data_IF_836974422654
#
_entry.id   IF_836974422654
#
_cell.length_a   1.000
_cell.length_b   1.000
_cell.length_c   1.000
_cell.angle_alpha   90.00
_cell.angle_beta   90.00
_cell.angle_gamma   90.00
#
_symmetry.space_group_name_H-M   'P 1'
#
loop_
_entity.id
_entity.type
_entity.pdbx_description
1 polymer ?
#
# COMPACT_ATOMS: atom_id res chain seq x y z
N UNK A 1 24.05 -22.89 7.21
CA UNK A 1 24.62 -22.18 6.37
C UNK A 1 23.23 -21.65 6.30
N UNK A 2 22.99 -19.77 6.21
CA UNK A 2 21.82 -19.17 5.97
C UNK A 2 21.59 -18.77 4.93
N UNK A 3 20.56 -19.22 4.27
CA UNK A 3 20.18 -18.50 2.97
C UNK A 3 19.72 -17.36 2.79
N UNK A 4 20.55 -17.08 1.56
CA UNK A 4 20.67 -15.29 1.61
C UNK A 4 19.04 -14.52 1.41
N UNK A 5 19.29 -13.68 1.90
CA UNK A 5 17.84 -12.73 1.66
C UNK A 5 17.75 -11.79 0.29
N UNK A 6 16.45 -11.58 0.04
CA UNK A 6 15.21 -11.91 0.55
C UNK A 6 14.89 -13.51 0.39
N UNK A 7 14.27 -13.89 1.13
CA UNK A 7 13.23 -15.23 1.70
C UNK A 7 12.00 -15.11 1.55
N UNK A 8 10.69 -15.64 0.85
CA UNK A 8 9.94 -15.56 1.13
C UNK A 8 9.42 -16.93 1.42
N UNK A 9 7.97 -16.13 2.34
CA UNK A 9 7.47 -17.74 2.98
C UNK A 9 5.76 -17.46 2.90
N UNK A 10 4.80 -18.20 2.79
CA UNK A 10 3.59 -18.30 3.52
C UNK A 10 3.58 -18.40 4.71
N UNK A 11 2.75 -17.74 5.67
CA UNK A 11 2.89 -18.09 7.33
C UNK A 11 1.18 -17.76 7.15
N UNK A 12 0.32 -19.34 7.41
CA UNK A 12 -1.37 -19.77 7.37
C UNK A 12 -1.63 -18.57 6.34
N UNK A 13 -1.16 -18.99 5.50
CA UNK A 13 -1.62 -18.27 4.09
C UNK A 13 -1.26 -16.63 3.44
N UNK A 14 -0.60 -16.17 4.86
CA UNK A 14 -0.49 -14.73 5.09
C UNK A 14 1.14 -15.09 4.10
N UNK A 15 1.16 -13.63 3.29
CA UNK A 15 2.84 -13.54 2.57
C UNK A 15 3.40 -12.95 3.59
N UNK A 16 4.86 -13.53 3.50
CA UNK A 16 5.75 -13.13 4.55
C UNK A 16 6.82 -12.88 3.82
N UNK A 17 7.78 -11.53 3.90
CA UNK A 17 9.34 -11.46 2.95
C UNK A 17 10.42 -11.18 4.31
N UNK A 18 11.50 -12.06 4.36
CA UNK A 18 12.70 -11.71 4.94
C UNK A 18 13.32 -11.06 4.32
N UNK A 19 13.85 -9.59 4.75
CA UNK A 19 14.58 -8.96 4.16
C UNK A 19 15.87 -8.65 4.99
N UNK A 20 17.24 -7.95 4.41
CA UNK A 20 18.30 -7.66 5.23
C UNK A 20 17.67 -5.86 5.90
N UNK A 21 18.46 -5.90 6.78
CA UNK A 21 17.84 -4.34 7.40
C UNK A 21 19.11 -4.00 7.11
N UNK A 22 19.80 -2.40 6.83
CA UNK A 22 20.68 -1.80 7.18
C UNK A 22 22.04 -1.82 7.90
N UNK A 23 21.21 -2.24 9.31
CA UNK A 23 22.58 -2.68 10.42
C UNK A 23 23.13 -4.20 10.39
N UNK A 24 22.20 -4.99 9.17
CA UNK A 24 23.35 -6.17 9.45
C UNK A 24 21.91 -6.95 9.68
N UNK A 25 20.93 -6.79 10.34
CA UNK A 25 20.19 -7.71 10.69
C UNK A 25 18.79 -8.19 9.59
N UNK A 26 17.83 -9.01 10.31
CA UNK A 26 16.91 -9.53 9.37
C UNK A 26 15.66 -9.02 10.04
N UNK A 27 14.42 -8.69 9.05
CA UNK A 27 12.95 -7.82 9.30
C UNK A 27 12.31 -8.83 8.25
N UNK A 28 11.21 -9.19 9.25
CA UNK A 28 9.82 -9.63 8.39
C UNK A 28 9.22 -8.48 7.91
N UNK A 29 8.48 -8.23 6.50
CA UNK A 29 7.46 -7.76 6.36
C UNK A 29 5.97 -8.81 5.85
N UNK A 30 5.49 -8.40 6.81
CA UNK A 30 3.87 -9.40 6.29
C UNK A 30 3.13 -8.21 5.97
N UNK A 31 2.05 -9.10 5.07
CA UNK A 31 1.02 -8.12 4.26
C UNK A 31 -0.03 -7.62 5.56
N UNK A 32 -0.29 -6.52 5.39
CA UNK A 32 -0.91 -5.93 6.06
C UNK A 32 -2.11 -6.36 5.67
N UNK A 33 -3.28 -6.69 6.50
CA UNK A 33 -4.84 -7.32 5.92
C UNK A 33 -5.57 -5.65 5.55
N UNK A 34 -5.37 -4.74 6.16
CA UNK A 34 -6.18 -3.23 5.88
C UNK A 34 -5.67 -2.41 4.52
N UNK A 35 -4.39 -2.77 4.49
CA UNK A 35 -4.24 -1.97 3.42
C UNK A 35 -3.06 -2.63 1.56
N UNK A 36 -2.91 -3.81 2.33
CA UNK A 36 -2.54 -5.00 1.23
C UNK A 36 -0.94 -4.77 0.98
N UNK A 37 -0.26 -3.57 2.28
CA UNK A 37 1.07 -3.19 1.94
C UNK A 37 1.88 -5.05 2.31
N UNK A 38 3.14 -4.19 2.48
CA UNK A 38 3.88 -5.24 2.94
C UNK A 38 4.59 -4.68 3.80
N UNK A 39 4.59 -5.04 5.46
CA UNK A 39 5.46 -4.19 6.52
C UNK A 39 5.59 -4.59 7.98
N UNK A 40 6.79 -3.99 8.24
CA UNK A 40 7.82 -4.73 9.34
C UNK A 40 6.65 -5.40 10.59
N UNK A 41 6.18 -6.68 11.19
CA UNK A 41 6.10 -7.32 12.03
C UNK A 41 7.12 -8.78 12.93
N UNK A 42 7.37 -8.04 13.24
CA UNK A 42 8.33 -8.57 14.32
C UNK A 42 8.19 -10.79 14.48
N UNK A 43 6.86 -10.27 14.72
CA UNK A 43 5.76 -11.44 15.08
C UNK A 43 5.80 -12.73 14.18
N UNK A 44 6.48 -12.31 12.74
CA UNK A 44 6.66 -13.69 12.09
C UNK A 44 7.85 -13.41 11.64
N UNK A 45 8.49 -12.76 12.26
CA UNK A 45 10.06 -13.34 12.07
C UNK A 45 10.60 -14.25 13.05
N UNK A 46 9.64 -14.00 14.51
CA UNK A 46 9.83 -15.52 15.52
C UNK A 46 9.59 -16.70 15.03
N UNK A 47 7.72 -16.14 14.14
CA UNK A 47 7.49 -17.70 13.39
C UNK A 47 8.16 -18.38 12.78
N UNK A 48 8.89 -18.05 11.62
CA UNK A 48 9.75 -18.51 10.76
C UNK A 48 10.79 -19.26 11.29
N UNK A 49 11.56 -18.24 11.86
CA UNK A 49 12.63 -18.56 12.98
C UNK A 49 12.72 -20.16 13.70
N UNK A 50 11.06 -20.32 14.17
CA UNK A 50 11.02 -21.21 15.38
C UNK A 50 10.63 -22.71 14.53
N UNK A 51 9.58 -22.30 13.48
CA UNK A 51 8.56 -23.14 12.73
C UNK A 51 9.47 -23.93 11.91
N UNK A 52 10.36 -23.42 11.32
CA UNK A 52 10.99 -23.68 10.11
C UNK A 52 10.23 -24.07 8.93
N UNK A 53 10.10 -25.29 8.63
CA UNK A 53 9.32 -25.45 7.10
C UNK A 53 7.93 -26.16 7.86
N UNK A 54 7.40 -26.01 9.04
CA UNK A 54 6.31 -26.61 9.51
C UNK A 54 4.80 -26.18 10.08
N UNK A 55 4.18 -26.30 10.98
CA UNK A 55 3.60 -25.97 11.35
C UNK A 55 2.58 -24.72 10.87
N UNK A 56 2.01 -24.47 9.14
CA UNK A 56 1.62 -23.46 8.40
C UNK A 56 2.62 -22.42 8.05
N UNK A 57 3.63 -22.40 8.47
CA UNK A 57 5.16 -22.29 7.51
C UNK A 57 5.67 -22.47 6.40
N UNK A 58 5.41 -22.06 5.03
CA UNK A 58 5.60 -22.75 3.94
C UNK A 58 6.70 -21.58 3.16
N UNK A 59 7.82 -22.16 2.40
CA UNK A 59 8.93 -21.46 1.83
C UNK A 59 8.14 -21.72 0.25
N UNK A 60 8.14 -20.50 0.02
CA UNK A 60 8.01 -20.32 -2.10
C UNK A 60 9.35 -19.60 -2.32
N UNK A 61 9.03 -19.36 -3.72
CA UNK A 61 10.26 -19.11 -4.59
C UNK A 61 9.20 -17.28 -4.36
N UNK A 62 10.04 -16.68 -5.33
CA UNK A 62 9.85 -15.21 -5.51
C UNK A 62 8.30 -15.26 -6.37
N UNK A 63 8.49 -15.85 -7.80
CA UNK A 63 7.77 -15.60 -8.26
C UNK A 63 6.28 -16.19 -7.30
N UNK A 64 6.27 -17.53 -6.24
CA UNK A 64 5.03 -17.70 -6.24
C UNK A 64 4.65 -16.58 -5.11
N UNK A 65 5.40 -16.27 -4.39
CA UNK A 65 5.50 -15.30 -3.12
C UNK A 65 4.27 -13.84 -3.87
N UNK A 66 4.82 -13.75 -5.37
CA UNK A 66 4.14 -12.38 -5.97
C UNK A 66 2.77 -12.70 -5.99
N UNK A 67 2.73 -14.18 -6.56
CA UNK A 67 0.92 -14.66 -6.97
C UNK A 67 0.33 -14.33 -5.51
N UNK A 68 1.02 -15.15 -4.56
CA UNK A 68 0.24 -15.08 -3.14
C UNK A 68 -0.32 -13.83 -2.76
N UNK A 69 1.06 -12.38 -3.20
CA UNK A 69 0.41 -11.06 -2.72
C UNK A 69 -0.47 -10.66 -3.56
N UNK A 70 -0.36 -10.74 -4.90
CA UNK A 70 -1.69 -10.36 -5.67
C UNK A 70 -3.11 -11.11 -5.34
N UNK A 71 -2.87 -12.24 -5.13
CA UNK A 71 -4.19 -13.09 -4.53
C UNK A 71 -4.57 -12.39 -3.22
N UNK A 72 -3.71 -12.29 -2.02
CA UNK A 72 -4.21 -11.62 -0.97
C UNK A 72 -4.34 -10.01 -1.46
N UNK A 73 -3.72 -9.26 -2.10
CA UNK A 73 -4.01 -7.71 -1.99
C UNK A 73 -5.78 -7.68 -2.96
N UNK A 74 -6.19 -8.05 -3.84
CA UNK A 74 -7.22 -7.98 -4.76
C UNK A 74 -8.52 -8.02 -3.46
N UNK A 75 -9.01 -9.03 -3.00
CA UNK A 75 -9.81 -8.78 -2.54
C UNK A 75 -10.03 -7.36 -0.91
N UNK A 76 -8.56 -6.87 -0.53
CA UNK A 76 -8.46 -5.74 0.43
C UNK A 76 -8.43 -4.79 -0.66
N UNK A 77 -7.80 -4.77 -1.38
CA UNK A 77 -8.12 -3.16 -2.83
C UNK A 77 -9.42 -3.35 -3.55
N UNK A 78 -10.28 -4.17 -3.72
CA UNK A 78 -11.97 -4.04 -3.35
C UNK A 78 -12.46 -3.47 -2.54
N UNK A 79 -12.10 -4.26 -1.27
CA UNK A 79 -12.76 -3.45 0.25
C UNK A 79 -12.48 -1.93 -0.03
N UNK A 80 -11.24 -1.62 -0.09
CA UNK A 80 -10.90 -0.35 -0.05
C UNK A 80 -12.03 0.91 -1.28
N UNK A 81 -11.91 0.14 -2.21
CA UNK A 81 -12.63 1.13 -3.77
C UNK A 81 -13.94 0.88 -2.81
N UNK A 82 -14.61 0.29 -2.26
CA UNK A 82 -15.72 0.29 -2.16
C UNK A 82 -16.16 1.04 -0.21
N UNK A 83 -14.94 1.25 0.14
CA UNK A 83 -14.71 1.88 1.43
C UNK A 83 -15.27 3.57 1.35
N UNK A 84 -15.92 4.07 2.13
CA UNK A 84 -16.16 5.34 2.03
C UNK A 84 -14.94 6.20 2.63
N UNK A 85 -14.41 6.49 1.70
CA UNK A 85 -12.57 6.93 2.35
C UNK A 85 -12.81 8.50 1.90
N UNK A 86 -12.69 9.40 2.90
CA UNK A 86 -12.76 11.00 2.81
C UNK A 86 -11.44 11.41 2.41
N UNK A 87 -10.76 11.63 1.68
CA UNK A 87 -9.30 12.47 1.30
C UNK A 87 -9.23 13.95 1.04
N UNK A 88 -8.21 14.15 1.98
CA UNK A 88 -8.04 15.79 2.12
C UNK A 88 -6.84 15.84 0.98
N UNK A 89 -7.17 17.11 0.34
CA UNK A 89 -5.99 17.97 0.01
C UNK A 89 -4.85 17.84 0.22
N UNK A 90 -3.53 17.37 -0.01
CA UNK A 90 -2.09 17.57 0.51
C UNK A 90 -1.24 18.93 -0.70
N UNK A 91 -1.64 19.41 -1.52
CA UNK A 91 -1.19 20.85 -2.30
C UNK A 91 0.02 20.25 -2.87
N UNK A 92 0.14 18.69 -3.16
CA UNK A 92 1.60 18.32 -4.10
C UNK A 92 0.72 17.83 -5.27
N UNK A 93 1.39 18.16 -6.45
CA UNK A 93 0.48 17.88 -7.92
C UNK A 93 0.76 16.20 -8.59
N UNK A 94 2.27 16.17 -8.01
CA UNK A 94 2.00 14.32 -8.17
C UNK A 94 1.35 13.77 -6.90
N UNK A 95 1.20 13.95 -5.79
CA UNK A 95 -0.11 13.00 -4.53
C UNK A 95 -0.66 13.98 -3.96
N UNK A 96 -1.89 14.30 -5.07
CA UNK A 96 -2.51 15.15 -4.31
C UNK A 96 -3.57 15.09 -3.61
N UNK A 97 -3.52 13.98 -3.10
CA UNK A 97 -4.69 13.38 -2.21
C UNK A 97 -4.09 12.31 -0.85
N UNK A 98 -4.80 12.67 0.43
CA UNK A 98 -4.01 11.92 1.50
C UNK A 98 -5.63 11.55 2.37
N UNK A 99 -5.20 10.43 3.16
CA UNK A 99 -6.25 9.46 4.00
C UNK A 99 -5.81 8.77 4.56
N UNK A 100 -6.68 8.33 5.68
CA UNK A 100 -6.22 7.16 6.72
C UNK A 100 -6.92 5.97 6.45
N UNK A 101 -6.59 5.03 6.76
CA UNK A 101 -7.23 3.74 7.22
C UNK A 101 -5.96 2.55 7.09
N UNK A 102 -6.91 2.10 8.17
CA UNK A 102 -6.05 0.91 9.22
C UNK A 102 -4.99 1.09 9.76
N UNK A 103 -4.46 2.79 10.04
CA UNK A 103 -3.44 2.73 11.10
C UNK A 103 -2.03 3.76 10.10
N UNK A 104 -2.54 3.34 8.53
CA UNK A 104 -1.51 3.54 7.61
C UNK A 104 -2.02 4.94 7.21
N UNK A 105 -1.49 5.43 6.32
CA UNK A 105 -1.25 6.92 5.90
C UNK A 105 -1.68 6.29 3.87
N UNK A 106 -3.16 6.71 3.66
CA UNK A 106 -3.17 6.47 2.11
C UNK A 106 -2.79 7.72 1.37
N UNK A 107 -2.27 7.35 0.26
CA UNK A 107 -2.02 8.85 -0.95
C UNK A 107 -2.32 8.00 -1.35
N UNK A 108 -2.47 8.96 -3.06
CA UNK A 108 -3.14 8.92 -4.09
C UNK A 108 -1.98 9.89 -5.28
N UNK A 109 -1.03 8.85 -6.37
CA UNK A 109 -0.38 9.40 -6.90
C UNK A 109 -0.79 10.01 -8.64
N UNK A 110 -0.62 10.97 -9.09
CA UNK A 110 -1.17 10.70 -10.63
C UNK A 110 0.27 10.41 -11.39
N UNK A 111 -0.20 9.47 -12.05
CA UNK A 111 0.74 9.32 -13.42
C UNK A 111 0.69 9.79 -14.44
N UNK A 112 1.55 9.30 -15.43
CA UNK A 112 1.59 9.51 -16.54
C UNK A 112 0.45 8.61 -17.40
N UNK A 113 -0.87 9.43 -17.34
CA UNK A 113 -1.78 8.40 -18.63
C UNK A 113 -1.64 8.94 -19.94
N UNK A 114 -1.88 7.72 -21.02
CA UNK A 114 -2.30 6.07 -21.08
C UNK A 114 -0.56 5.49 -20.94
N UNK A 115 0.34 5.81 -20.34
CA UNK A 115 1.47 5.02 -20.21
C UNK A 115 1.49 3.91 -18.83
N UNK A 116 0.82 4.80 -18.31
CA UNK A 116 0.34 4.25 -16.47
C UNK A 116 -1.17 3.90 -16.53
N UNK A 117 -1.14 3.48 -15.37
CA UNK A 117 -2.84 3.81 -15.15
C UNK A 117 -2.99 5.08 -14.39
N UNK A 118 -3.98 5.76 -14.40
CA UNK A 118 -4.26 7.10 -14.39
C UNK A 118 -3.58 7.39 -12.44
N UNK A 119 -4.17 6.51 -11.67
CA UNK A 119 -3.61 7.18 -10.17
C UNK A 119 -3.22 5.55 -9.69
N UNK A 120 -2.31 6.00 -8.91
CA UNK A 120 -1.56 4.50 -8.15
C UNK A 120 -1.84 5.01 -6.60
N UNK A 121 -2.33 4.22 -5.73
CA UNK A 121 -2.62 3.78 -4.22
C UNK A 121 -1.34 3.48 -3.99
N UNK A 122 -1.38 4.29 -2.81
CA UNK A 122 -0.01 4.15 -1.48
C UNK A 122 -0.20 4.03 -0.44
N UNK A 123 0.15 3.18 0.26
CA UNK A 123 0.01 2.89 2.02
C UNK A 123 1.52 3.10 2.43
N UNK A 124 1.57 4.41 3.01
CA UNK A 124 2.69 4.11 3.96
C UNK A 124 3.99 4.30 3.35
N UNK A 125 3.90 5.34 1.70
CA UNK A 125 4.78 5.02 0.31
C UNK A 125 4.79 3.90 -0.39
N UNK A 126 4.19 2.51 0.04
CA UNK A 126 4.13 1.78 -0.83
C UNK A 126 3.18 1.10 -1.56
N UNK A 127 3.30 1.09 -3.42
CA UNK A 127 2.07 0.67 -4.00
C UNK A 127 1.44 -0.30 -3.82
N UNK A 128 0.23 -0.32 -3.36
CA UNK A 128 -0.74 -1.54 -3.02
C UNK A 128 -2.05 -1.60 -4.19
N UNK A 129 -2.47 -0.63 -4.77
CA UNK A 129 -3.34 -0.84 -6.30
C UNK A 129 -3.39 0.00 -7.03
N UNK A 130 -3.28 -0.03 -8.52
CA UNK A 130 -3.07 1.05 -9.87
C UNK A 130 -5.21 1.11 -10.29
N UNK A 131 -5.52 2.40 -10.32
CA UNK A 131 -6.83 2.67 -10.78
C UNK A 131 -6.85 3.35 -11.79
N UNK A 132 -7.49 2.63 -12.87
CA UNK A 132 -8.21 3.64 -14.24
C UNK A 132 -8.95 4.94 -13.41
N UNK A 133 -9.93 4.62 -12.94
CA UNK A 133 -10.73 5.77 -12.18
C UNK A 133 -11.20 5.96 -10.87
N UNK A 134 -11.61 7.34 -10.91
CA UNK A 134 -11.77 7.10 -8.92
C UNK A 134 -12.90 6.25 -8.63
N UNK A 135 -12.77 5.90 -7.94
CA UNK A 135 -13.96 4.96 -7.04
C UNK A 135 -14.94 5.61 -6.33
N UNK A 136 -16.02 5.62 -7.02
CA UNK A 136 -16.88 5.79 -6.71
C UNK A 136 -18.03 6.51 -5.43
N UNK A 137 -17.23 6.02 -4.38
CA UNK A 137 -17.08 5.58 -2.80
C UNK A 137 -16.62 6.49 -2.29
N UNK A 138 -15.10 7.15 -2.94
CA UNK A 138 -14.10 7.97 -2.47
C UNK A 138 -14.66 9.84 -2.29
N UNK A 139 -14.75 9.94 -1.21
CA UNK A 139 -15.38 11.67 -1.25
C UNK A 139 -14.08 12.56 -1.52
N UNK A 140 -14.08 13.07 -2.90
CA UNK A 140 -12.91 13.86 -2.82
C UNK A 140 -13.07 14.72 -1.90
N UNK A 141 -11.39 16.28 -1.97
CA UNK A 141 -11.36 16.89 -1.19
C UNK A 141 -12.51 18.11 -2.06
N UNK A 142 -12.97 19.37 -1.44
CA UNK A 142 -13.99 20.11 -1.74
C UNK A 142 -12.53 20.95 -2.75
N UNK A 143 -13.24 21.32 -3.51
CA UNK A 143 -12.37 22.42 -4.68
C UNK A 143 -11.99 23.15 -4.34
N UNK A 144 -13.35 23.88 -4.25
CA UNK A 144 -13.42 24.98 -3.76
C UNK A 144 -12.38 26.17 -2.67
N UNK A 145 -12.45 25.06 -1.73
CA UNK A 145 -11.52 25.18 -0.92
C UNK A 145 -10.05 25.41 -0.87
N UNK A 146 -9.85 24.03 -2.34
CA UNK A 146 -8.37 23.88 -2.20
C UNK A 146 -7.82 24.99 -3.00
N UNK A 147 -9.09 25.69 -3.71
CA UNK A 147 -8.39 26.76 -4.68
C UNK A 147 -8.63 28.11 -3.99
N UNK A 148 -7.61 28.73 -3.72
CA UNK A 148 -8.02 30.36 -3.56
C UNK A 148 -8.40 30.93 -4.74
N UNK A 149 -8.83 30.61 -5.27
CA UNK A 149 -8.63 31.05 -6.10
C UNK A 149 -8.66 32.04 -6.34
N UNK A 150 -8.56 31.75 -6.82
CA UNK A 150 -8.21 32.31 -6.67
C UNK A 150 -8.04 33.15 -6.73
N UNK A 151 -8.00 33.42 -6.63
CA UNK A 151 -7.58 34.51 -6.20
C UNK A 151 -8.09 35.25 -6.60
N UNK A 152 -8.36 34.85 -7.03
CA UNK A 152 -9.28 35.60 -6.87
C UNK A 152 -9.30 36.02 -7.65
N UNK A 153 -9.62 36.06 -7.81
CA UNK A 153 -9.96 36.32 -8.04
C UNK A 153 -10.67 37.61 -8.17
N UNK A 154 -10.18 37.50 -7.78
CA UNK A 154 -10.94 38.49 -7.61
C UNK A 154 -11.07 38.94 -7.75
N UNK A 155 -11.35 38.92 -7.88
CA UNK A 155 -11.21 39.47 -8.15
C UNK A 155 -12.10 39.58 -8.13
N UNK A 156 -11.80 40.02 -8.45
CA UNK A 156 -12.36 40.58 -8.55
C UNK A 156 -12.84 40.90 -8.65
N UNK A 157 -12.97 41.44 -8.68
CA UNK A 157 -13.81 41.73 -8.47
C UNK A 157 -13.80 42.62 -8.12
N UNK A 158 -14.01 43.42 -9.05
CA UNK A 158 -14.25 42.75 -8.55
C UNK A 158 -14.03 43.42 -8.46
#
# INVERSE_FOLDING_TARGET
MTDPLPRYYAVDGRPVKLVATPDGGTEALALDAATGGLFPDPGFLGRVAAAGAGEGVERLTEDAFARLVAVCRRPIADGLRASAIVWESTGDGEVPYRARAGGRTLTVRVNDFPVAPLYTLLADGQAVDDLEDWPAAWARPARSEALPDAPGRTQQRE
#
